data_IF_862346490606
#
_entry.id   IF_862346490606
#
_cell.length_a   1.000
_cell.length_b   1.000
_cell.length_c   1.000
_cell.angle_alpha   90.00
_cell.angle_beta   90.00
_cell.angle_gamma   90.00
#
_symmetry.space_group_name_H-M   'P 1'
#
loop_
_entity.id
_entity.type
_entity.pdbx_description
1 polymer ?
#
# COMPACT_ATOMS: atom_id res chain seq x y z
N UNK A 1 -5.44 -19.33 -17.04
CA UNK A 1 -6.22 -18.44 -16.25
C UNK A 1 -5.36 -16.96 -15.95
N UNK A 2 -6.44 -16.12 -16.56
CA UNK A 2 -5.76 -15.20 -16.32
C UNK A 2 -5.22 -14.80 -14.56
N UNK A 3 -4.24 -14.56 -14.41
CA UNK A 3 -3.29 -13.68 -12.74
C UNK A 3 -3.89 -12.63 -12.56
N UNK A 4 -4.27 -12.35 -10.94
CA UNK A 4 -5.59 -11.84 -10.84
C UNK A 4 -4.32 -10.41 -10.01
N UNK A 5 -4.28 -9.28 -10.30
CA UNK A 5 -3.52 -7.89 -9.66
C UNK A 5 -4.51 -7.64 -8.70
N UNK A 6 -4.14 -7.02 -7.45
CA UNK A 6 -4.88 -6.11 -6.66
C UNK A 6 -3.68 -5.12 -6.43
N UNK A 7 -4.03 -3.81 -6.18
CA UNK A 7 -3.52 -2.35 -6.51
C UNK A 7 -4.39 -1.95 -4.92
N UNK A 8 -3.77 -1.76 -3.87
CA UNK A 8 -3.98 -0.97 -2.75
C UNK A 8 -4.00 0.83 -3.17
N UNK A 9 -4.81 1.35 -2.46
CA UNK A 9 -4.51 3.02 -3.02
C UNK A 9 -4.59 3.10 -4.15
N UNK A 10 -5.28 2.90 -5.06
CA UNK A 10 -5.44 2.94 -6.48
C UNK A 10 -6.09 3.91 -7.00
N UNK A 11 -6.58 5.27 -5.93
CA UNK A 11 -6.99 6.23 -6.42
C UNK A 11 -5.28 7.21 -6.11
N UNK A 12 -4.36 6.87 -5.13
CA UNK A 12 -3.57 8.28 -5.23
C UNK A 12 -2.21 7.58 -6.05
N UNK A 13 -1.25 8.50 -6.46
CA UNK A 13 -0.65 9.05 -7.09
C UNK A 13 0.16 8.08 -7.69
N UNK A 14 0.40 7.09 -6.85
CA UNK A 14 1.56 5.77 -7.31
C UNK A 14 0.88 4.54 -7.90
N UNK A 15 -1.01 4.66 -7.29
CA UNK A 15 -1.72 3.71 -7.41
C UNK A 15 -1.82 3.61 -8.63
N UNK A 16 -2.54 5.13 -8.94
CA UNK A 16 -2.85 5.70 -10.80
C UNK A 16 -2.01 5.19 -11.76
N UNK A 17 -0.63 5.98 -11.99
CA UNK A 17 0.42 5.00 -12.04
C UNK A 17 0.65 3.88 -12.56
N UNK A 18 0.32 2.82 -11.44
CA UNK A 18 0.65 1.48 -11.77
C UNK A 18 -0.96 0.65 -12.09
N UNK A 19 -1.76 1.24 -11.97
CA UNK A 19 -2.83 1.45 -12.90
C UNK A 19 -2.53 1.39 -14.64
N UNK A 20 -1.91 2.78 -14.79
CA UNK A 20 -1.46 2.49 -16.49
C UNK A 20 -0.68 1.85 -16.56
N UNK A 21 0.24 1.32 -15.91
CA UNK A 21 1.49 0.31 -16.29
C UNK A 21 1.23 -1.15 -16.39
N UNK A 22 -0.09 -1.16 -15.55
CA UNK A 22 -0.37 -2.93 -15.45
C UNK A 22 -0.41 -3.25 -16.81
N UNK A 23 0.09 -4.08 -17.65
CA UNK A 23 -0.20 -4.38 -19.16
C UNK A 23 0.31 -5.66 -18.52
N UNK A 24 0.25 -6.51 -19.50
CA UNK A 24 0.05 -8.50 -19.48
C UNK A 24 -0.98 -9.37 -19.51
N UNK A 25 -0.74 -10.25 -19.05
CA UNK A 25 -2.12 -11.10 -18.80
C UNK A 25 -2.81 -10.96 -17.42
N UNK A 26 -2.82 -9.63 -16.86
CA UNK A 26 -3.63 -9.24 -15.32
C UNK A 26 -4.88 -8.82 -15.45
N UNK A 27 -5.61 -9.78 -14.63
CA UNK A 27 -7.06 -8.72 -14.59
C UNK A 27 -6.71 -8.18 -12.98
N UNK A 28 -6.92 -6.81 -13.00
CA UNK A 28 -6.32 -6.07 -12.41
C UNK A 28 -7.68 -5.78 -11.50
N UNK A 29 -7.58 -5.51 -9.93
CA UNK A 29 -8.64 -5.57 -9.23
C UNK A 29 -7.94 -3.91 -8.39
N UNK A 30 -8.89 -2.61 -8.50
CA UNK A 30 -8.24 -1.34 -7.86
C UNK A 30 -8.74 -1.16 -6.85
N UNK A 31 -8.10 -1.09 -5.63
CA UNK A 31 -8.87 -0.75 -4.25
C UNK A 31 -8.67 0.66 -3.57
N UNK A 32 -9.86 1.25 -3.83
CA UNK A 32 -10.28 2.32 -3.14
C UNK A 32 -10.80 2.58 -2.23
N UNK A 33 -10.59 3.59 -1.42
CA UNK A 33 -11.07 4.10 0.13
C UNK A 33 -12.42 5.59 -0.89
N UNK A 34 -12.18 6.45 -1.21
CA UNK A 34 -12.99 7.43 -1.31
C UNK A 34 -13.26 7.60 -2.79
N UNK A 35 -12.53 7.83 -3.78
CA UNK A 35 -12.33 8.43 -4.98
C UNK A 35 -12.24 7.01 -5.68
N UNK A 36 -13.26 6.82 -6.61
CA UNK A 36 -13.08 5.83 -7.45
C UNK A 36 -12.20 6.11 -8.48
N UNK A 37 -11.05 5.47 -9.04
CA UNK A 37 -10.51 5.50 -10.27
C UNK A 37 -10.99 5.29 -11.38
N UNK A 38 -11.14 6.32 -12.40
CA UNK A 38 -11.61 6.30 -13.61
C UNK A 38 -11.01 5.95 -14.62
N UNK A 39 -11.49 5.67 -15.85
CA UNK A 39 -10.59 5.14 -17.15
C UNK A 39 -9.79 4.00 -17.02
N UNK A 40 -9.80 3.21 -16.17
CA UNK A 40 -8.71 2.18 -16.29
C UNK A 40 -8.37 0.62 -16.53
N UNK A 41 -9.47 0.61 -16.87
CA UNK A 41 -9.82 -0.75 -17.02
C UNK A 41 -10.01 -2.04 -16.09
N UNK A 42 -9.52 -1.31 -14.96
CA UNK A 42 -9.57 -2.38 -13.53
C UNK A 42 -10.67 -2.60 -12.72
N UNK A 43 -11.10 -3.72 -12.48
CA UNK A 43 -12.35 -4.08 -11.39
C UNK A 43 -11.92 -2.81 -10.18
N UNK A 44 -12.90 -1.91 -9.85
CA UNK A 44 -13.07 -1.31 -8.71
C UNK A 44 -13.60 -1.70 -7.33
N UNK A 45 -12.85 -1.96 -6.81
CA UNK A 45 -13.55 -2.69 -5.17
C UNK A 45 -13.24 -1.33 -4.05
N UNK A 46 -14.07 -0.93 -3.54
CA UNK A 46 -13.85 0.52 -2.51
C UNK A 46 -14.13 -0.37 -0.81
N UNK A 47 -12.98 0.19 -0.47
CA UNK A 47 -13.08 -0.85 0.90
C UNK A 47 -11.93 0.06 2.05
N UNK A 48 -12.17 0.12 3.35
CA UNK A 48 -11.08 1.10 4.21
C UNK A 48 -9.99 0.12 4.45
N UNK A 49 -9.07 0.64 4.02
CA UNK A 49 -8.30 -0.04 4.14
C UNK A 49 -7.76 -0.90 6.30
N UNK A 50 -8.23 -0.22 7.08
CA UNK A 50 -8.40 -0.08 8.29
C UNK A 50 -9.57 -0.96 9.00
N UNK A 51 -9.88 -1.64 8.06
CA UNK A 51 -11.52 -2.34 8.35
C UNK A 51 -11.23 -4.08 7.77
N UNK A 52 -10.74 -4.58 9.02
CA UNK A 52 -10.05 -6.17 8.76
C UNK A 52 -11.31 -6.93 7.45
N UNK A 53 -12.26 -6.58 8.38
CA UNK A 53 -13.32 -7.35 7.47
C UNK A 53 -13.50 -7.17 6.05
N UNK A 54 -13.40 -5.32 5.70
CA UNK A 54 -13.36 -5.19 4.19
C UNK A 54 -11.91 -6.15 3.63
N UNK A 55 -11.20 -5.97 3.98
CA UNK A 55 -9.83 -6.32 3.45
C UNK A 55 -10.54 -7.99 3.35
N UNK A 56 -10.64 -8.72 4.16
CA UNK A 56 -10.76 -10.40 3.74
C UNK A 56 -12.24 -10.02 2.81
N UNK A 57 -12.85 -9.62 2.76
CA UNK A 57 -14.13 -9.49 1.26
C UNK A 57 -13.51 -9.16 0.60
N UNK A 58 -11.91 -8.09 -0.20
CA UNK A 58 -11.55 -7.68 -1.27
C UNK A 58 -10.70 -9.08 -1.04
N UNK A 59 -10.16 -9.84 -0.42
CA UNK A 59 -8.84 -10.53 -0.95
C UNK A 59 -9.93 -11.67 -1.55
N UNK A 60 -11.17 -12.11 -1.36
CA UNK A 60 -11.84 -12.98 -1.37
C UNK A 60 -12.61 -13.31 -2.24
N UNK A 61 -12.84 -11.56 -3.05
CA UNK A 61 -13.08 -11.35 -3.83
C UNK A 61 -12.52 -11.47 -4.83
N UNK A 62 -11.05 -10.65 -5.37
CA UNK A 62 -10.24 -10.51 -5.94
C UNK A 62 -9.60 -11.92 -6.11
N UNK A 63 -9.38 -12.58 -5.11
CA UNK A 63 -8.56 -13.72 -5.25
C UNK A 63 -7.21 -13.58 -5.83
N UNK A 64 -6.24 -12.40 -5.46
CA UNK A 64 -5.33 -12.08 -5.87
C UNK A 64 -4.11 -12.79 -6.14
N UNK A 65 -2.92 -13.41 -6.98
CA UNK A 65 -1.82 -14.14 -6.47
C UNK A 65 -0.80 -12.60 -5.77
N UNK A 66 -0.80 -11.46 -6.60
CA UNK A 66 -0.16 -10.54 -6.53
C UNK A 66 -0.99 -9.63 -5.69
N UNK A 67 -0.26 -8.49 -4.69
CA UNK A 67 -0.74 -7.08 -4.18
C UNK A 67 0.28 -6.49 -4.15
N UNK A 68 -0.43 -5.16 -4.78
CA UNK A 68 0.93 -3.82 -4.72
C UNK A 68 0.18 -3.06 -3.52
N UNK A 69 0.55 -2.67 -2.67
CA UNK A 69 0.28 -1.70 -1.67
C UNK A 69 0.96 -0.68 -1.25
N UNK A 70 0.37 0.17 -2.42
CA UNK A 70 0.43 1.86 -2.24
C UNK A 70 -0.49 2.72 -1.13
N UNK A 71 -1.39 1.88 -0.90
CA UNK A 71 -2.15 2.81 -0.03
C UNK A 71 -1.29 2.86 1.63
N UNK A 72 -1.19 4.74 1.97
CA UNK A 72 -1.00 4.58 2.63
C UNK A 72 -1.38 6.57 2.75
N UNK A 73 -1.54 7.00 4.10
CA UNK A 73 -1.72 8.47 4.63
C UNK A 73 -0.45 9.01 4.24
N UNK A 74 0.04 9.09 3.52
CA UNK A 74 1.31 9.84 2.84
C UNK A 74 1.46 11.41 3.32
N UNK A 75 0.49 12.16 3.67
CA UNK A 75 1.09 13.75 4.12
C UNK A 75 1.25 13.37 5.67
N UNK A 76 2.88 14.25 5.45
CA UNK A 76 3.37 14.42 6.33
C UNK A 76 2.76 15.47 7.83
N UNK A 77 2.41 16.79 7.22
CA UNK A 77 1.43 17.41 8.51
C UNK A 77 0.27 16.09 9.06
N UNK A 78 -0.86 15.67 8.14
CA UNK A 78 -1.52 14.84 8.40
C UNK A 78 -0.74 14.00 9.98
N UNK A 79 0.35 13.02 9.58
CA UNK A 79 0.91 11.89 10.33
C UNK A 79 1.29 12.59 11.52
N UNK A 80 2.16 13.91 11.47
CA UNK A 80 2.09 14.63 12.92
C UNK A 80 1.55 15.33 13.36
N UNK A 81 0.45 15.71 12.91
CA UNK A 81 -1.15 16.44 13.40
C UNK A 81 -1.77 15.28 14.42
N UNK A 82 -1.88 14.07 13.29
CA UNK A 82 -2.90 12.68 14.01
C UNK A 82 -1.98 11.55 13.79
N UNK A 83 -1.04 11.35 14.88
CA UNK A 83 0.25 10.25 14.92
C UNK A 83 -0.16 8.87 14.76
N UNK A 84 -1.61 8.90 16.07
CA UNK A 84 -2.08 7.74 16.37
C UNK A 84 -3.31 7.48 15.36
N UNK A 85 -4.11 7.94 14.48
CA UNK A 85 -4.64 7.89 13.36
C UNK A 85 -3.90 7.24 12.12
N UNK A 86 -2.89 8.15 11.85
CA UNK A 86 -1.67 7.90 10.37
C UNK A 86 -1.57 6.55 10.82
N UNK A 87 -0.93 5.95 12.08
CA UNK A 87 -0.38 4.55 12.34
C UNK A 87 -1.06 3.45 12.15
N UNK A 88 -2.70 3.71 12.45
CA UNK A 88 -3.83 2.82 12.37
C UNK A 88 -3.74 2.26 10.58
N UNK A 89 -3.30 3.48 10.01
CA UNK A 89 -3.28 3.13 8.54
C UNK A 89 -2.37 2.93 8.06
N UNK A 90 -0.85 3.33 8.32
CA UNK A 90 -0.02 3.10 7.61
C UNK A 90 1.18 2.37 8.39
N UNK A 91 1.01 1.90 9.63
CA UNK A 91 1.62 0.49 10.25
C UNK A 91 0.40 -0.62 10.30
N UNK A 92 -0.24 -0.52 11.01
CA UNK A 92 -1.33 -1.52 11.90
C UNK A 92 -2.20 -2.00 10.48
N UNK A 93 -2.52 -1.25 9.32
CA UNK A 93 -3.41 -2.11 8.55
C UNK A 93 -2.09 -2.66 7.72
N UNK A 94 -0.99 -2.11 7.40
CA UNK A 94 0.09 -2.76 6.33
C UNK A 94 0.28 -4.00 7.26
N UNK A 95 1.10 -4.04 8.35
CA UNK A 95 1.31 -4.95 9.39
C UNK A 95 -0.24 -6.40 8.68
N UNK A 96 -1.76 -5.84 9.37
CA UNK A 96 -1.83 -6.99 9.31
C UNK A 96 -2.33 -7.49 7.60
N UNK A 97 -2.66 -6.39 6.31
CA UNK A 97 -2.69 -7.00 5.02
C UNK A 97 -1.56 -8.31 4.66
N UNK A 98 -0.24 -7.69 5.70
CA UNK A 98 1.31 -8.79 5.35
C UNK A 98 0.55 -9.86 5.55
N UNK A 99 0.07 -10.30 6.95
CA UNK A 99 -0.58 -11.02 7.54
C UNK A 99 -1.59 -11.53 7.00
N UNK A 100 -2.89 -11.36 6.45
CA UNK A 100 -3.67 -11.72 5.34
C UNK A 100 -2.85 -12.39 3.98
N UNK A 101 -2.25 -11.92 3.77
CA UNK A 101 -1.48 -12.07 2.58
C UNK A 101 -0.39 -13.21 2.43
N UNK A 102 0.37 -13.71 3.81
CA UNK A 102 1.12 -14.48 4.49
C UNK A 102 -0.12 -15.99 4.32
N UNK A 103 -0.83 -15.61 5.24
CA UNK A 103 -1.97 -16.71 5.49
C UNK A 103 -2.27 -17.15 4.03
N UNK A 104 -2.81 -16.54 2.88
CA UNK A 104 -3.21 -17.60 1.36
C UNK A 104 -2.36 -17.58 0.63
N UNK A 105 -1.02 -17.67 0.86
CA UNK A 105 0.08 -17.69 0.19
C UNK A 105 -0.10 -16.42 -1.39
N UNK A 106 -0.30 -15.25 -0.95
CA UNK A 106 -0.45 -14.35 -1.89
C UNK A 106 1.04 -13.25 -1.80
N UNK A 107 1.30 -13.02 -2.74
CA UNK A 107 2.61 -12.28 -2.71
C UNK A 107 2.18 -10.80 -2.34
N UNK A 108 3.01 -10.29 -1.49
CA UNK A 108 2.93 -8.76 -1.35
C UNK A 108 4.18 -7.77 -1.85
N UNK A 109 3.98 -7.01 -2.80
CA UNK A 109 4.76 -6.39 -2.48
C UNK A 109 4.26 -4.79 -2.28
N UNK A 110 5.00 -4.19 -0.58
CA UNK A 110 5.58 -2.95 -0.22
C UNK A 110 5.68 -2.01 -0.41
N UNK A 111 4.88 -0.66 -0.82
CA UNK A 111 5.80 0.38 -1.46
C UNK A 111 6.94 1.02 -0.07
N UNK A 112 8.16 0.98 -0.03
CA UNK A 112 8.31 1.56 0.28
C UNK A 112 8.84 3.44 0.52
N UNK A 113 9.77 4.04 1.05
CA UNK A 113 9.91 5.69 0.75
C UNK A 113 11.26 5.98 1.10
N UNK A 114 11.95 6.45 0.45
CA UNK A 114 13.31 7.13 0.16
C UNK A 114 13.37 7.77 2.11
N UNK A 115 12.08 8.21 2.46
CA UNK A 115 12.23 9.33 3.59
C UNK A 115 12.03 8.60 5.13
N UNK A 116 12.50 7.26 4.83
CA UNK A 116 13.33 6.85 5.86
C UNK A 116 14.49 6.90 6.12
N UNK A 117 15.52 7.70 5.70
CA UNK A 117 16.70 7.70 5.64
C UNK A 117 16.44 9.60 6.14
N UNK A 118 17.57 9.86 6.29
CA UNK A 118 18.17 11.16 6.87
C UNK A 118 18.33 12.39 6.16
N UNK A 119 18.75 12.10 4.76
CA UNK A 119 19.37 13.09 3.73
C UNK A 119 20.43 13.55 3.54
N UNK A 120 21.24 12.76 4.75
CA UNK A 120 22.54 13.46 4.90
C UNK A 120 23.73 13.10 4.43
N UNK A 121 23.72 11.55 3.58
CA UNK A 121 24.52 10.83 2.97
C UNK A 121 23.99 10.13 2.01
N UNK A 122 23.65 10.69 1.00
CA UNK A 122 23.24 9.94 -0.28
C UNK A 122 24.66 9.98 -1.28
N UNK A 123 24.47 8.75 -2.06
CA UNK A 123 23.70 7.86 -1.72
C UNK A 123 23.12 7.10 -0.89
N UNK A 124 21.95 6.08 -0.48
CA UNK A 124 21.18 5.41 -0.09
C UNK A 124 21.43 3.94 -1.02
N UNK A 125 21.33 2.96 0.23
CA UNK A 125 21.25 1.65 -0.34
C UNK A 125 20.49 0.85 0.59
N UNK A 126 19.76 -0.39 0.72
CA UNK A 126 19.25 -1.26 1.56
C UNK A 126 19.92 -1.66 2.81
N UNK A 127 21.46 -1.86 2.49
CA UNK A 127 21.97 -1.46 3.59
C UNK A 127 22.37 -0.77 4.92
N UNK A 128 21.57 0.46 4.52
CA UNK A 128 21.94 1.67 5.25
C UNK A 128 20.67 1.75 6.47
N UNK A 129 21.15 2.59 7.79
CA UNK A 129 20.53 2.23 8.95
C UNK A 129 19.35 3.14 8.05
N UNK A 130 17.79 2.99 8.94
CA UNK A 130 16.59 3.65 8.80
C UNK A 130 17.29 5.07 9.53
N UNK A 131 17.00 6.07 9.18
CA UNK A 131 17.12 7.01 10.46
C UNK A 131 16.31 8.21 9.86
N UNK A 132 14.54 8.26 9.95
CA UNK A 132 13.48 8.86 9.75
C UNK A 132 13.60 10.24 10.09
N UNK A 133 13.31 11.40 9.71
CA UNK A 133 12.95 12.54 9.91
C UNK A 133 11.34 12.97 10.37
N UNK A 134 10.53 12.00 9.76
CA UNK A 134 9.00 12.43 10.17
C UNK A 134 8.31 11.35 10.81
N UNK A 135 7.35 11.66 11.19
CA UNK A 135 6.29 10.51 11.57
C UNK A 135 5.90 9.75 10.63
N UNK A 136 5.63 10.57 9.35
CA UNK A 136 5.99 9.34 8.33
C UNK A 136 6.44 8.48 7.86
N UNK A 137 7.26 8.48 7.84
CA UNK A 137 8.84 7.89 7.66
C UNK A 137 8.87 6.85 8.96
N UNK A 138 8.82 7.36 10.00
CA UNK A 138 9.05 6.42 11.21
C UNK A 138 7.93 5.29 11.07
N UNK A 139 6.56 5.99 11.07
CA UNK A 139 5.60 4.59 10.27
C UNK A 139 6.02 3.94 9.31
N UNK A 140 6.57 4.23 8.41
CA UNK A 140 6.87 3.41 6.89
C UNK A 140 8.32 2.53 7.18
N UNK A 141 9.07 3.07 7.91
CA UNK A 141 10.15 2.38 8.48
C UNK A 141 9.30 0.93 9.48
N UNK A 142 8.67 1.62 10.37
CA UNK A 142 7.88 0.11 11.58
C UNK A 142 7.24 -0.27 10.66
N UNK A 143 6.91 -0.33 8.95
CA UNK A 143 5.86 -1.48 8.71
C UNK A 143 6.54 -2.21 7.64
N UNK A 144 7.82 -1.83 7.35
CA UNK A 144 8.86 -2.85 6.39
C UNK A 144 9.67 -3.79 7.20
N UNK A 145 9.11 -3.57 8.65
CA UNK A 145 9.91 -5.03 9.83
C UNK A 145 8.83 -5.49 10.31
#
# INVERSE_FOLDING_TARGET
MQPHLLITGASGLLGHALLQEARGPWRVFAMYRNHRPEATGALCLQADLTDEYQMIQVLDQAQPQVVIHAAAAAQTGFCRDHPRQSAQINVHASARLAALCAHRGIDLVFTSTDLVFDGRRAPYDETRAVRPLSVYAEQKGQAEN
#
